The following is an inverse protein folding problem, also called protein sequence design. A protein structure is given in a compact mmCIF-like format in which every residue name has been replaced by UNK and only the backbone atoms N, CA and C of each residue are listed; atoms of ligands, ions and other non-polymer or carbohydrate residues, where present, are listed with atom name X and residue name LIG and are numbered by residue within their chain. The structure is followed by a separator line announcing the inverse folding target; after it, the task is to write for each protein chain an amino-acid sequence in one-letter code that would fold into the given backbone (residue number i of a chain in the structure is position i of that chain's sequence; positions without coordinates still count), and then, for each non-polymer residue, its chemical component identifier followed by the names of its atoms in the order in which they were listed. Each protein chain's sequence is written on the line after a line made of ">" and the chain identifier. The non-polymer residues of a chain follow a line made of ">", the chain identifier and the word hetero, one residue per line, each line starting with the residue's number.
data_IF_811720626177
#
_entry.id   IF_811720626177
#
_cell.length_a   1.000
_cell.length_b   1.000
_cell.length_c   1.000
_cell.angle_alpha   90.00
_cell.angle_beta   90.00
_cell.angle_gamma   90.00
#
_symmetry.space_group_name_H-M   'P 1'
#
loop_
_entity.id
_entity.type
_entity.pdbx_description
1 polymer ?
#
# COMPACT_ATOMS: atom_id res chain seq x y z
N UNK A 1 -13.45 -4.79 -9.30
CA UNK A 1 -12.41 -5.41 -9.98
C UNK A 1 -12.66 -7.01 -10.40
N UNK A 2 -13.67 -7.77 -9.10
CA UNK A 2 -13.85 -8.73 -9.99
C UNK A 2 -14.62 -8.52 -11.37
N UNK A 3 -15.59 -8.32 -11.47
CA UNK A 3 -16.03 -8.28 -12.92
C UNK A 3 -14.80 -8.11 -14.21
N UNK A 4 -13.69 -6.91 -13.65
CA UNK A 4 -12.53 -6.62 -14.70
C UNK A 4 -11.57 -8.18 -14.90
N UNK A 5 -11.50 -9.42 -13.42
CA UNK A 5 -10.60 -10.36 -13.59
C UNK A 5 -11.32 -11.56 -14.14
N UNK A 6 -12.77 -11.43 -14.38
CA UNK A 6 -13.29 -12.31 -14.87
C UNK A 6 -13.69 -11.63 -16.50
N UNK A 7 -13.14 -10.51 -17.46
CA UNK A 7 -13.29 -10.73 -18.51
C UNK A 7 -12.31 -10.66 -19.29
N UNK A 8 -12.78 -11.08 -20.31
CA UNK A 8 -12.24 -11.60 -21.81
C UNK A 8 -11.07 -10.58 -21.92
N UNK A 9 -9.98 -11.69 -22.87
CA UNK A 9 -8.57 -11.33 -23.17
C UNK A 9 -9.57 -10.81 -24.27
N UNK A 10 -8.48 -9.32 -24.85
CA UNK A 10 -8.59 -8.39 -26.09
C UNK A 10 -9.65 -7.85 -26.50
N UNK A 11 -10.43 -7.73 -25.20
CA UNK A 11 -11.53 -6.92 -25.06
C UNK A 11 -11.74 -5.91 -24.18
N UNK A 12 -11.83 -4.48 -24.65
CA UNK A 12 -12.11 -3.50 -23.65
C UNK A 12 -13.27 -3.30 -22.43
N UNK A 13 -12.63 -2.51 -21.23
CA UNK A 13 -13.96 -3.33 -20.65
C UNK A 13 -13.49 -1.45 -20.47
N UNK A 14 -15.02 -1.08 -19.31
CA UNK A 14 -14.70 0.72 -19.15
C UNK A 14 -14.78 0.39 -17.87
N UNK A 15 -13.99 1.25 -17.49
CA UNK A 15 -13.58 1.62 -15.96
C UNK A 15 -14.77 2.51 -14.98
N UNK A 16 -15.50 2.14 -14.32
CA UNK A 16 -15.61 3.08 -13.23
C UNK A 16 -14.94 4.26 -12.77
N UNK A 17 -15.48 5.52 -12.75
CA UNK A 17 -13.96 6.56 -11.83
C UNK A 17 -13.27 6.06 -11.18
N UNK A 18 -13.91 5.94 -9.99
CA UNK A 18 -13.09 5.23 -8.87
C UNK A 18 -12.34 3.90 -9.01
N UNK A 19 -12.64 3.31 -9.94
CA UNK A 19 -11.49 2.09 -10.14
C UNK A 19 -10.54 2.25 -11.02
N UNK A 20 -10.98 3.66 -12.36
CA UNK A 20 -9.65 4.13 -13.06
C UNK A 20 -8.86 4.44 -12.09
N UNK A 21 -8.99 5.59 -10.84
CA UNK A 21 -8.15 6.31 -10.36
C UNK A 21 -7.25 5.36 -9.04
N UNK A 22 -8.21 4.55 -8.95
CA UNK A 22 -7.54 3.26 -8.26
C UNK A 22 -6.33 2.42 -8.89
N UNK A 23 -6.53 2.34 -10.32
CA UNK A 23 -5.95 1.68 -10.73
C UNK A 23 -4.42 2.49 -11.48
N UNK A 24 -4.67 3.83 -11.76
CA UNK A 24 -4.11 5.06 -12.27
C UNK A 24 -2.51 5.30 -11.14
N UNK A 25 -3.42 5.35 -9.50
CA UNK A 25 -2.52 5.74 -8.47
C UNK A 25 -1.55 4.20 -8.14
N UNK A 26 -1.84 3.20 -8.40
CA UNK A 26 -1.22 1.53 -8.10
C UNK A 26 -0.06 2.08 -9.49
N UNK A 27 -0.66 2.20 -10.21
CA UNK A 27 0.93 2.01 -11.66
C UNK A 27 1.59 3.28 -11.88
N UNK A 28 1.18 4.23 -11.10
CA UNK A 28 2.11 5.35 -10.44
C UNK A 28 3.09 4.57 -9.67
N UNK A 29 2.78 4.36 -8.78
CA UNK A 29 3.46 3.78 -7.63
C UNK A 29 4.32 2.27 -8.17
N UNK A 30 4.04 1.67 -9.01
CA UNK A 30 4.60 0.05 -9.79
C UNK A 30 5.70 0.72 -10.66
N UNK A 31 5.28 2.17 -11.50
CA UNK A 31 6.33 2.73 -12.22
C UNK A 31 7.48 3.25 -11.28
N UNK A 32 6.96 3.91 -10.17
CA UNK A 32 8.06 4.70 -9.45
C UNK A 32 9.31 3.40 -8.54
N UNK A 33 8.34 1.69 -8.16
CA UNK A 33 8.79 1.09 -7.61
C UNK A 33 10.17 -0.17 -8.74
N UNK A 34 9.90 0.58 -10.08
CA UNK A 34 10.49 -0.82 -10.84
C UNK A 34 9.56 -1.72 -11.12
N UNK A 35 8.35 -1.63 -10.50
CA UNK A 35 7.36 -2.90 -10.64
C UNK A 35 7.73 -4.09 -9.24
N UNK A 36 8.67 -3.78 -8.42
CA UNK A 36 7.90 -4.08 -7.02
C UNK A 36 6.50 -4.35 -6.56
N UNK A 37 5.92 -3.05 -6.63
CA UNK A 37 4.53 -3.10 -6.66
C UNK A 37 4.12 -3.95 -7.94
N UNK A 38 3.53 -4.18 -8.00
CA UNK A 38 2.51 -5.27 -8.84
C UNK A 38 1.07 -5.44 -8.28
N UNK A 39 0.19 -4.79 -9.05
CA UNK A 39 -1.30 -4.74 -8.78
C UNK A 39 -1.95 -6.36 -9.39
N UNK A 40 -0.85 -6.89 -10.32
CA UNK A 40 -1.64 -7.74 -11.26
C UNK A 40 -1.04 -9.36 -10.37
N UNK A 41 -0.45 -9.41 -9.19
CA UNK A 41 -0.13 -10.32 -8.29
C UNK A 41 -1.64 -11.08 -7.70
N UNK A 42 -2.70 -11.11 -8.10
CA UNK A 42 -3.81 -11.73 -7.54
C UNK A 42 -3.90 -13.22 -7.66
N UNK A 43 -3.19 -14.04 -9.18
CA UNK A 43 -3.40 -15.13 -8.93
C UNK A 43 -2.21 -15.66 -7.91
N UNK A 44 -0.95 -15.03 -7.36
CA UNK A 44 0.36 -15.39 -7.15
C UNK A 44 -0.45 -15.07 -5.45
N UNK A 45 -1.25 -14.49 -4.48
CA UNK A 45 -1.97 -13.95 -3.79
C UNK A 45 -2.43 -14.86 -3.88
N UNK A 46 -3.55 -15.55 -4.63
CA UNK A 46 -4.27 -16.92 -4.66
C UNK A 46 -3.77 -17.94 -3.88
N UNK A 47 -2.64 -18.04 -4.79
CA UNK A 47 -2.06 -19.47 -5.02
C UNK A 47 -1.53 -19.92 -3.58
N UNK A 48 -1.09 -18.55 -2.95
CA UNK A 48 -0.42 -18.32 -1.49
C UNK A 48 -1.39 -18.85 -0.45
N UNK A 49 -2.81 -18.76 -1.14
CA UNK A 49 -3.76 -18.74 -0.03
C UNK A 49 -4.57 -17.71 0.65
N UNK A 50 -4.02 -16.40 0.63
CA UNK A 50 -4.31 -15.25 0.97
C UNK A 50 -5.01 -14.29 0.19
N UNK A 51 -5.86 -14.93 -1.05
CA UNK A 51 -7.01 -14.16 -1.78
C UNK A 51 -7.76 -15.13 -1.90
N UNK A 52 -9.03 -14.84 -2.61
CA UNK A 52 -10.50 -15.66 -2.57
C UNK A 52 -10.80 -16.94 -2.89
N UNK A 53 -9.46 -17.01 -3.40
CA UNK A 53 -9.50 -19.02 -4.19
C UNK A 53 -10.34 -18.83 -5.33
N UNK A 54 -10.22 -17.49 -6.22
CA UNK A 54 -11.38 -17.81 -7.13
C UNK A 54 -10.53 -17.76 -8.66
N UNK A 55 -9.35 -17.99 -8.83
CA UNK A 55 -8.20 -17.75 -9.86
C UNK A 55 -7.04 -18.80 -9.41
N UNK A 56 -6.94 -19.79 -9.02
CA UNK A 56 -5.42 -20.73 -8.39
C UNK A 56 -5.37 -21.33 -9.82
N UNK A 57 -5.84 -21.69 -11.29
CA UNK A 57 -5.04 -22.02 -12.70
C UNK A 57 -4.66 -20.89 -13.42
N UNK A 58 -4.13 -19.82 -12.65
CA UNK A 58 -3.67 -18.90 -13.55
C UNK A 58 -2.14 -18.54 -12.63
N UNK A 59 -1.29 -18.70 -14.33
CA UNK A 59 0.20 -18.57 -13.57
C UNK A 59 0.46 -16.74 -13.14
N UNK A 60 1.10 -16.39 -12.30
CA UNK A 60 1.93 -15.20 -12.39
C UNK A 60 3.55 -15.04 -13.02
N UNK A 61 3.54 -14.37 -13.56
CA UNK A 61 5.08 -13.80 -14.31
C UNK A 61 5.32 -12.54 -13.77
N UNK A 62 6.42 -12.59 -13.36
CA UNK A 62 7.12 -10.93 -13.42
C UNK A 62 7.30 -10.48 -14.64
N UNK A 63 6.88 -9.37 -14.96
CA UNK A 63 7.47 -8.52 -16.20
C UNK A 63 6.52 -7.18 -16.13
N UNK A 64 6.90 -6.25 -17.13
CA UNK A 64 6.21 -4.76 -17.07
C UNK A 64 4.55 -5.24 -17.59
N UNK A 65 3.54 -4.31 -16.32
CA UNK A 65 2.17 -4.42 -16.38
C UNK A 65 2.33 -3.51 -18.11
N UNK A 66 2.79 -3.15 -18.71
CA UNK A 66 2.63 -2.85 -20.37
C UNK A 66 2.75 -4.18 -21.04
N UNK A 67 2.92 -5.23 -20.61
CA UNK A 67 3.06 -6.41 -21.51
C UNK A 67 1.61 -7.20 -21.67
N UNK A 68 1.17 -6.62 -19.99
CA UNK A 68 -0.29 -7.76 -19.43
C UNK A 68 -1.21 -6.55 -20.02
N UNK A 69 -1.57 -5.52 -19.96
CA UNK A 69 -2.87 -4.64 -20.51
C UNK A 69 -2.10 -3.37 -21.24
N UNK A 70 -3.50 -2.62 -21.28
CA UNK A 70 -2.79 -1.62 -21.56
C UNK A 70 -4.25 -0.37 -20.81
N UNK A 71 -4.42 0.79 -20.64
CA UNK A 71 -5.55 1.51 -20.36
C UNK A 71 -5.35 2.85 -21.60
N UNK A 72 -6.98 3.24 -22.13
CA UNK A 72 -7.35 4.58 -22.64
C UNK A 72 -7.50 5.07 -21.53
N UNK A 73 -6.75 6.09 -21.50
CA UNK A 73 -7.11 7.30 -20.83
C UNK A 73 -8.54 7.97 -20.96
N UNK A 74 -8.76 8.81 -22.38
CA UNK A 74 -9.38 8.88 -23.03
C UNK A 74 -11.07 9.17 -22.59
N UNK A 75 -10.77 7.24 -22.71
CA UNK A 75 -12.21 6.69 -22.19
C UNK A 75 -12.27 5.87 -21.15
N UNK A 76 -11.29 6.02 -20.01
CA UNK A 76 -11.38 5.30 -18.51
C UNK A 76 -11.67 3.33 -18.85
N UNK A 77 -10.62 3.21 -20.08
CA UNK A 77 -10.92 1.41 -20.25
C UNK A 77 -9.82 1.45 -20.44
N UNK A 78 -9.44 -0.53 -19.80
CA UNK A 78 -8.85 -1.26 -19.99
C UNK A 78 -8.89 -2.83 -20.94
N UNK A 79 -7.54 -2.75 -21.48
CA UNK A 79 -7.64 -4.51 -22.41
C UNK A 79 -6.72 -5.10 -22.14
N UNK A 80 -6.57 -6.31 -21.27
CA UNK A 80 -5.95 -7.40 -20.98
C UNK A 80 -5.45 -8.06 -22.53
N UNK A 81 -3.87 -8.23 -22.40
CA UNK A 81 -3.30 -8.85 -23.90
C UNK A 81 -3.31 -10.32 -23.05
N UNK A 82 -3.44 -10.55 -21.38
CA UNK A 82 -3.28 -12.10 -20.91
C UNK A 82 -3.88 -12.13 -20.02
N UNK A 83 -4.14 -12.97 -19.25
CA UNK A 83 -4.93 -13.43 -18.34
C UNK A 83 -4.24 -12.88 -17.00
N UNK A 84 -4.64 -11.89 -16.65
CA UNK A 84 -4.46 -11.67 -15.14
C UNK A 84 -5.15 -11.21 -14.65
N UNK A 85 -4.69 -11.63 -13.16
CA UNK A 85 -6.13 -11.22 -11.61
C UNK A 85 -5.10 -9.94 -11.02
N UNK A 86 -6.09 -8.43 -11.08
CA UNK A 86 -6.31 -7.67 -10.54
C UNK A 86 -6.02 -7.96 -8.55
N UNK A 87 -5.32 -7.46 -8.32
CA UNK A 87 -5.38 -7.39 -6.48
C UNK A 87 -5.00 -5.77 -6.55
N UNK A 88 -6.15 -5.51 -5.52
CA UNK A 88 -6.13 -3.86 -5.22
C UNK A 88 -5.89 -3.38 -3.70
N UNK A 89 -6.41 -4.52 -3.14
CA UNK A 89 -6.29 -4.87 -1.19
C UNK A 89 -5.43 -4.01 -0.85
N UNK A 90 -4.06 -3.35 -1.72
CA UNK A 90 -2.70 -2.63 -0.60
C UNK A 90 -3.21 -1.45 -1.57
N UNK A 91 -3.91 -0.71 -1.91
CA UNK A 91 -4.14 0.17 -2.03
C UNK A 91 -5.75 0.96 -1.94
N UNK A 92 -6.59 0.13 -1.72
CA UNK A 92 -8.21 0.29 -1.90
C UNK A 92 -8.70 0.62 -0.42
N UNK A 93 -7.73 0.08 0.80
CA UNK A 93 -8.41 0.83 2.14
C UNK A 93 -8.00 2.72 2.13
N UNK A 94 -6.07 2.75 1.39
CA UNK A 94 -6.42 3.76 1.60
C UNK A 94 -7.29 5.45 0.31
N UNK A 95 -7.39 4.24 -1.18
CA UNK A 95 -8.71 4.81 -1.75
C UNK A 95 -9.97 5.19 -1.04
N UNK A 96 -10.44 4.70 0.22
CA UNK A 96 -11.47 4.70 0.66
C UNK A 96 -11.90 5.62 2.09
N UNK A 97 -10.19 5.64 1.97
CA UNK A 97 -10.31 6.82 3.38
C UNK A 97 -10.32 8.28 2.09
N UNK A 98 -9.45 8.46 1.08
CA UNK A 98 -9.02 9.73 0.94
C UNK A 98 -10.28 10.02 0.29
N UNK A 99 -11.13 9.21 -0.75
CA UNK A 99 -12.92 9.30 -0.94
C UNK A 99 -13.85 9.86 0.29
N UNK A 100 -13.86 9.14 1.33
CA UNK A 100 -14.31 10.06 2.36
C UNK A 100 -14.01 11.65 2.59
N UNK A 101 -12.55 11.60 2.89
CA UNK A 101 -12.18 12.88 3.52
C UNK A 101 -12.42 13.73 2.36
N UNK A 102 -11.99 13.70 1.06
CA UNK A 102 -12.69 13.79 -0.17
C UNK A 102 -14.21 14.98 -0.25
N UNK A 103 -15.26 14.07 0.35
CA UNK A 103 -16.59 14.08 0.26
C UNK A 103 -16.50 14.77 1.81
N UNK A 104 -16.32 14.84 2.86
CA UNK A 104 -15.52 15.29 3.97
C UNK A 104 -15.70 17.40 3.75
N UNK A 105 -14.48 17.08 2.91
CA UNK A 105 -14.01 18.52 2.42
C UNK A 105 -15.20 19.31 1.29
N UNK A 106 -15.48 18.69 0.20
CA UNK A 106 -16.24 19.21 -0.61
C UNK A 106 -17.85 19.28 0.36
N UNK A 107 -18.17 19.28 1.73
CA UNK A 107 -19.05 19.54 2.28
C UNK A 107 -18.85 20.33 3.57
N UNK A 108 -17.52 21.02 3.62
CA UNK A 108 -17.30 21.88 4.48
C UNK A 108 -17.03 21.39 5.60
N UNK A 109 -16.45 20.04 6.13
CA UNK A 109 -16.68 19.50 7.31
C UNK A 109 -14.46 19.94 6.69
N UNK A 110 -14.08 20.57 7.87
CA UNK A 110 -12.19 20.32 7.44
C UNK A 110 -11.85 20.07 9.03
N UNK A 111 -12.46 19.42 9.67
CA UNK A 111 -11.79 18.92 11.14
C UNK A 111 -12.27 17.78 11.19
N UNK A 112 -11.14 16.55 11.08
CA UNK A 112 -11.79 15.56 10.86
C UNK A 112 -10.54 14.40 10.93
N UNK A 113 -10.59 13.21 11.13
CA UNK A 113 -10.20 11.56 11.53
C UNK A 113 -10.41 11.03 11.54
N UNK A 114 -10.35 10.12 10.06
CA UNK A 114 -10.94 9.25 9.78
C UNK A 114 -9.87 7.99 9.34
N UNK A 115 -10.35 6.59 10.06
CA UNK A 115 -9.53 5.38 9.77
C UNK A 115 -10.51 4.42 9.22
N UNK A 116 -9.65 3.25 8.53
CA UNK A 116 -10.06 2.15 7.91
C UNK A 116 -8.98 1.32 7.97
N UNK A 117 -9.27 0.70 9.09
CA UNK A 117 -8.32 -0.55 9.21
C UNK A 117 -6.84 -0.46 9.03
N UNK A 118 -6.34 1.02 9.65
CA UNK A 118 -4.86 1.69 10.04
C UNK A 118 -4.51 2.37 8.88
N UNK A 119 -5.43 2.59 7.72
CA UNK A 119 -4.95 3.61 6.89
C UNK A 119 -5.38 4.68 7.44
N UNK A 120 -5.06 5.80 7.82
CA UNK A 120 -5.68 7.09 8.19
C UNK A 120 -5.50 8.43 7.46
N UNK A 121 -6.84 9.61 7.44
CA UNK A 121 -6.24 10.62 7.00
C UNK A 121 -6.80 11.37 8.59
N UNK A 122 -6.01 12.45 8.57
CA UNK A 122 -6.69 13.66 9.68
C UNK A 122 -6.33 15.04 9.14
N UNK A 123 -7.17 15.77 9.12
CA UNK A 123 -7.24 17.31 8.43
C UNK A 123 -8.04 18.08 9.83
N UNK A 124 -7.07 19.25 9.91
CA UNK A 124 -7.78 20.55 11.13
C UNK A 124 -7.22 20.21 12.02
N UNK A 125 -7.87 20.39 13.17
CA UNK A 125 -7.41 20.44 14.35
C UNK A 125 -9.25 19.51 15.21
N UNK A 126 -8.25 18.82 16.55
CA UNK A 126 -9.69 17.90 17.46
C UNK A 126 -10.18 19.23 18.35
N UNK A 127 -10.90 18.99 19.28
CA UNK A 127 -11.18 19.76 20.25
C UNK A 127 -10.09 20.13 21.24
N UNK A 128 -9.19 19.10 21.29
CA UNK A 128 -7.71 19.14 22.25
C UNK A 128 -6.46 19.90 21.35
N UNK A 129 -6.45 20.28 19.97
CA UNK A 129 -5.58 20.76 19.58
C UNK A 129 -5.45 19.98 18.12
N UNK A 130 -3.75 19.69 17.65
CA UNK A 130 -3.54 18.74 16.48
C UNK A 130 -3.96 17.55 16.92
N UNK A 131 -4.46 16.81 15.54
CA UNK A 131 -4.63 15.03 15.88
C UNK A 131 -3.19 14.31 16.39
N UNK A 132 -3.28 13.45 17.06
CA UNK A 132 -1.95 12.81 16.85
C UNK A 132 -2.68 11.21 17.01
N UNK A 133 -1.91 10.67 16.26
CA UNK A 133 -2.26 8.98 15.63
C UNK A 133 -0.92 8.06 16.26
N UNK A 134 -1.52 7.09 16.77
CA UNK A 134 -0.66 6.34 17.91
C UNK A 134 -0.17 4.84 16.62
N UNK A 135 0.92 4.80 16.07
CA UNK A 135 1.28 3.48 15.37
C UNK A 135 1.67 2.44 16.40
N UNK A 136 1.13 1.27 15.69
CA UNK A 136 1.21 0.22 16.56
C UNK A 136 2.63 -0.46 16.54
N UNK A 137 3.41 -0.96 17.87
CA UNK A 137 3.95 -1.40 17.59
C UNK A 137 3.99 -3.35 16.96
N UNK A 138 5.06 -3.24 16.18
CA UNK A 138 4.62 -4.85 15.60
C UNK A 138 5.26 -5.68 16.34
N UNK A 139 5.94 -5.75 17.05
CA UNK A 139 5.93 -7.04 18.32
C UNK A 139 5.08 -6.96 19.42
N UNK A 140 4.13 -5.84 19.90
CA UNK A 140 3.15 -6.61 20.86
C UNK A 140 1.66 -6.34 20.57
N UNK A 141 1.29 -7.73 21.04
CA UNK A 141 0.23 -8.42 20.60
C UNK A 141 -0.98 -7.53 21.79
N UNK A 142 -1.03 -6.60 22.46
CA UNK A 142 -1.36 -5.99 23.34
C UNK A 142 -1.79 -4.72 22.68
N UNK A 143 -1.63 -4.19 21.35
CA UNK A 143 -1.59 -3.06 20.64
C UNK A 143 -1.55 -1.47 21.43
N UNK A 144 -0.08 -2.07 21.58
CA UNK A 144 0.95 -0.62 22.13
C UNK A 144 1.56 -0.19 21.15
N UNK A 145 1.16 1.29 21.15
CA UNK A 145 1.69 2.32 20.95
C UNK A 145 3.42 2.15 20.96
N UNK A 146 4.05 2.08 19.61
CA UNK A 146 4.97 2.12 19.07
C UNK A 146 6.20 3.74 19.21
N UNK A 147 5.44 4.80 18.48
CA UNK A 147 5.59 6.09 18.10
C UNK A 147 4.33 7.11 17.64
N UNK A 148 4.06 8.10 17.56
CA UNK A 148 3.12 9.17 17.55
C UNK A 148 3.52 9.61 16.01
N UNK A 149 2.81 10.10 15.51
CA UNK A 149 2.25 11.05 14.37
C UNK A 149 1.12 12.07 14.61
N UNK A 150 1.75 13.39 14.24
CA UNK A 150 0.70 14.36 14.32
C UNK A 150 0.73 15.50 13.15
N UNK A 151 -0.70 15.88 12.86
CA UNK A 151 -0.93 16.50 11.42
C UNK A 151 -0.62 17.53 11.51
N UNK A 152 0.11 18.40 12.51
CA UNK A 152 0.26 19.97 12.33
C UNK A 152 -0.95 20.86 11.72
N UNK A 153 -2.20 20.85 12.45
CA UNK A 153 -3.15 20.86 11.44
C UNK A 153 -3.28 21.15 10.15
N UNK A 154 -2.71 20.00 9.83
CA UNK A 154 -2.84 20.15 8.23
C UNK A 154 -3.45 18.62 7.76
N UNK A 155 -3.60 18.19 6.52
CA UNK A 155 -4.11 17.15 6.02
C UNK A 155 -3.17 16.23 6.14
N UNK A 156 -2.99 15.00 6.78
CA UNK A 156 -1.77 14.14 6.62
C UNK A 156 -2.42 12.87 6.50
N UNK A 157 -1.97 11.86 5.51
CA UNK A 157 -2.08 10.38 5.13
C UNK A 157 -1.29 9.47 5.94
N UNK A 158 -1.71 8.52 6.59
CA UNK A 158 -0.91 7.77 7.44
C UNK A 158 -1.53 6.20 6.77
N UNK A 159 -0.48 5.35 6.56
CA UNK A 159 -0.63 3.95 6.67
C UNK A 159 0.72 3.16 6.80
N UNK A 160 0.44 1.81 7.15
CA UNK A 160 1.35 1.41 8.07
C UNK A 160 0.70 -0.35 7.05
N UNK A 161 2.44 -0.98 6.87
CA UNK A 161 1.89 -2.09 5.95
C UNK A 161 3.17 -2.85 7.14
N UNK A 162 2.60 -4.25 7.61
CA UNK A 162 3.66 -5.12 8.25
C UNK A 162 3.05 -6.37 8.23
N UNK A 163 4.20 -7.55 8.65
CA UNK A 163 3.61 -8.93 8.23
C UNK A 163 2.87 -9.48 9.98
N UNK A 164 3.08 -8.68 11.16
CA UNK A 164 3.40 -9.41 12.39
C UNK A 164 2.00 -10.02 12.89
N UNK A 165 0.78 -9.91 11.90
CA UNK A 165 -0.45 -10.22 12.40
C UNK A 165 -0.90 -11.18 11.08
N UNK A 166 -0.27 -11.03 9.93
CA UNK A 166 -0.45 -12.06 8.86
C UNK A 166 0.26 -12.85 8.09
N UNK A 167 0.72 -13.90 8.90
CA UNK A 167 0.82 -15.15 8.78
C UNK A 167 1.07 -16.62 8.37
N UNK A 168 0.54 -17.45 8.14
CA UNK A 168 -0.13 -18.86 7.63
C UNK A 168 1.70 -19.69 7.75
N UNK A 169 1.06 -20.84 7.77
CA UNK A 169 1.93 -22.16 7.57
C UNK A 169 1.57 -22.83 6.16
N UNK A 170 2.33 -22.72 5.13
CA UNK A 170 2.37 -23.62 3.89
C UNK A 170 3.39 -24.41 3.59
N UNK A 171 3.34 -26.12 3.81
CA UNK A 171 4.00 -27.20 3.88
C UNK A 171 5.54 -26.81 5.00
N UNK A 172 4.45 -26.34 6.27
CA UNK A 172 5.73 -26.06 7.13
C UNK A 172 6.59 -25.25 7.33
N UNK A 173 6.63 -24.17 6.40
CA UNK A 173 7.54 -22.63 5.84
C UNK A 173 6.38 -21.58 6.65
N UNK A 174 6.91 -20.51 7.34
CA UNK A 174 5.68 -19.60 7.49
C UNK A 174 6.19 -18.57 6.07
N UNK A 175 4.55 -18.25 5.98
CA UNK A 175 4.33 -17.25 4.56
C UNK A 175 4.06 -16.20 5.31
N UNK A 176 4.03 -15.31 4.56
CA UNK A 176 3.67 -13.35 4.99
C UNK A 176 2.50 -13.63 3.82
N UNK A 177 1.79 -12.84 4.07
CA UNK A 177 0.78 -12.08 2.94
C UNK A 177 1.55 -10.69 2.06
N UNK A 178 2.40 -10.53 2.62
CA UNK A 178 3.16 -9.65 1.54
C UNK A 178 4.08 -10.45 1.00
N UNK A 179 3.80 -10.52 -0.86
CA UNK A 179 4.38 -11.38 -1.47
C UNK A 179 5.48 -10.21 -2.44
N UNK A 180 6.71 -10.42 -2.98
CA UNK A 180 7.34 -10.22 -3.50
C UNK A 180 7.22 -10.88 -5.04
N UNK A 181 6.83 -10.17 -6.17
CA UNK A 181 6.37 -10.40 -7.18
C UNK A 181 7.58 -11.22 -8.16
N UNK A 182 8.87 -10.57 -7.74
CA UNK A 182 10.38 -10.42 -8.19
C UNK A 182 10.61 -12.06 -8.12
N UNK A 183 10.47 -12.73 -7.26
CA UNK A 183 11.11 -14.02 -6.52
C UNK A 183 9.51 -14.98 -6.58
N UNK A 184 8.33 -14.37 -6.89
CA UNK A 184 7.16 -15.04 -6.79
C UNK A 184 6.94 -16.00 -5.48
N UNK A 185 7.15 -15.42 -4.44
CA UNK A 185 6.95 -15.69 -3.11
C UNK A 185 6.71 -15.02 -2.00
N UNK A 186 6.57 -15.06 -0.53
CA UNK A 186 6.80 -14.08 0.20
C UNK A 186 7.91 -13.66 0.70
N UNK A 187 8.22 -12.08 0.87
CA UNK A 187 8.89 -11.62 1.05
C UNK A 187 10.15 -12.12 1.58
N UNK A 188 11.57 -11.93 1.35
CA UNK A 188 12.29 -12.67 2.08
C UNK A 188 13.20 -11.41 2.64
N UNK A 189 12.83 -10.70 3.70
CA UNK A 189 13.53 -9.39 4.41
C UNK A 189 13.47 -9.47 5.95
N UNK A 190 14.25 -8.58 6.64
CA UNK A 190 13.76 -8.74 7.80
C UNK A 190 13.35 -7.18 8.61
N UNK A 191 12.47 -6.84 7.43
CA UNK A 191 11.21 -5.75 8.00
C UNK A 191 10.09 -6.40 8.89
N UNK A 192 9.66 -5.47 9.55
CA UNK A 192 8.98 -5.60 10.63
C UNK A 192 7.55 -5.00 9.91
N UNK A 193 7.56 -3.49 9.80
CA UNK A 193 6.63 -2.85 9.63
C UNK A 193 7.33 -1.47 9.04
N UNK A 194 6.22 -0.64 8.23
CA UNK A 194 6.94 -0.23 7.51
C UNK A 194 5.48 1.38 7.74
N UNK A 195 5.95 2.55 8.04
CA UNK A 195 4.85 3.30 8.06
C UNK A 195 5.05 4.74 7.14
N UNK A 196 4.43 4.93 5.91
CA UNK A 196 4.57 6.21 5.16
C UNK A 196 3.35 7.13 5.63
N UNK A 197 3.97 8.75 5.34
CA UNK A 197 2.98 9.79 5.55
C UNK A 197 2.89 10.32 3.92
N UNK A 198 1.84 10.83 3.71
CA UNK A 198 1.72 11.67 2.56
C UNK A 198 0.86 12.30 2.75
N UNK A 199 1.03 14.02 2.57
CA UNK A 199 0.49 15.35 2.42
C UNK A 199 -0.74 15.44 1.62
N UNK A 200 -1.42 14.78 0.47
CA UNK A 200 -1.82 14.41 -0.26
C UNK A 200 -2.83 13.28 -0.24
N UNK A 201 -2.70 11.97 0.19
CA UNK A 201 -3.03 10.69 -0.59
C UNK A 201 -2.90 9.92 0.11
N UNK A 202 -3.98 9.30 1.02
CA UNK A 202 -3.98 7.70 1.66
C UNK A 202 -3.35 6.61 0.89
N UNK A 203 -4.35 6.58 -0.33
CA UNK A 203 -4.17 5.66 -1.53
C UNK A 203 -2.33 5.58 -1.49
N UNK A 204 -2.02 6.93 -1.78
CA UNK A 204 0.10 6.63 -2.15
C UNK A 204 0.44 6.26 -0.94
N UNK A 205 0.29 6.55 -0.26
CA UNK A 205 0.98 6.45 1.50
C UNK A 205 0.36 4.43 1.15
N UNK A 206 -0.68 4.28 1.65
CA UNK A 206 -0.86 2.62 1.59
C UNK A 206 -0.09 2.05 0.27
N UNK A 207 -0.06 2.22 -0.85
CA UNK A 207 0.60 1.55 -2.04
C UNK A 207 2.17 1.74 -1.65
N UNK A 208 2.83 2.67 -1.19
CA UNK A 208 4.01 2.90 -0.83
C UNK A 208 4.82 1.85 0.32
N UNK A 209 3.65 2.24 1.51
CA UNK A 209 4.01 1.36 2.59
C UNK A 209 3.78 -0.12 2.09
N UNK A 210 3.19 -0.60 1.37
CA UNK A 210 3.14 -2.13 1.10
C UNK A 210 4.42 -2.32 -0.26
N UNK A 211 4.74 -1.37 -0.67
CA UNK A 211 5.97 -1.51 -1.82
C UNK A 211 7.19 -1.42 -1.02
N UNK A 212 7.27 -0.48 0.40
CA UNK A 212 9.04 -0.82 1.19
C UNK A 212 8.77 -1.94 2.01
N UNK A 213 7.46 -2.51 2.66
CA UNK A 213 7.46 -3.90 2.95
C UNK A 213 8.01 -4.81 2.53
N UNK A 214 8.02 -4.95 1.17
CA UNK A 214 8.23 -5.91 0.28
C UNK A 214 9.98 -5.69 -0.13
N UNK A 215 10.49 -4.43 -0.07
CA UNK A 215 11.65 -4.30 -0.55
C UNK A 215 13.04 -4.42 0.69
N UNK A 216 13.82 -4.63 0.06
CA UNK A 216 15.04 -4.81 1.32
C UNK A 216 15.29 -3.20 1.60
N UNK A 217 15.73 -3.56 3.11
CA UNK A 217 16.27 -1.84 3.81
C UNK A 217 16.94 -1.35 2.99
N UNK A 218 17.98 -1.61 2.19
CA UNK A 218 18.53 -0.50 1.38
C UNK A 218 18.39 -0.10 0.28
N UNK A 219 17.08 -0.68 -0.72
CA UNK A 219 15.93 -0.15 -1.53
C UNK A 219 15.26 0.91 -1.67
N UNK A 220 14.74 0.52 -0.28
CA UNK A 220 14.00 1.52 1.03
C UNK A 220 14.42 2.48 0.56
N UNK A 221 15.74 2.50 1.71
CA UNK A 221 16.71 4.08 1.72
C UNK A 221 16.74 4.70 0.42
N UNK A 222 17.27 3.78 -0.59
CA UNK A 222 17.46 4.42 -1.78
C UNK A 222 16.34 5.05 -2.62
N UNK A 223 15.29 4.75 -2.63
CA UNK A 223 14.05 4.75 -3.24
C UNK A 223 13.44 6.19 -2.19
N UNK A 224 13.26 6.13 -1.30
CA UNK A 224 12.53 7.01 -0.12
C UNK A 224 13.25 8.55 -0.20
N UNK A 225 14.45 8.19 -0.19
CA UNK A 225 15.94 9.46 -0.81
C UNK A 225 15.07 10.14 -1.64
N UNK A 226 15.44 9.08 -2.57
CA UNK A 226 15.69 10.37 -4.18
C UNK A 226 13.58 10.64 -4.31
N UNK A 227 12.56 10.31 -4.19
CA UNK A 227 11.76 10.28 -3.93
C UNK A 227 11.00 11.21 -3.13
N UNK A 228 12.03 11.84 -2.15
CA UNK A 228 11.48 12.90 -0.57
C UNK A 228 10.32 11.40 0.23
N UNK A 229 10.00 10.60 0.27
CA UNK A 229 9.15 10.00 0.48
C UNK A 229 9.25 9.88 2.04
N UNK A 230 8.57 10.69 2.69
CA UNK A 230 8.23 10.60 4.46
C UNK A 230 7.74 8.54 4.81
N UNK A 231 8.70 8.04 5.07
CA UNK A 231 8.81 6.81 5.43
C UNK A 231 9.87 6.57 7.34
N UNK A 232 8.93 5.84 7.90
CA UNK A 232 9.84 5.00 8.99
C UNK A 232 9.73 3.34 8.63
N UNK A 233 10.97 2.85 9.04
CA UNK A 233 10.76 1.32 8.87
C UNK A 233 11.30 0.67 9.94
N UNK A 234 10.78 -0.20 10.50
CA UNK A 234 11.18 -1.14 11.53
C UNK A 234 11.72 -2.44 11.23
N UNK A 235 12.74 -2.53 11.96
CA UNK A 235 13.24 -3.88 10.96
C UNK A 235 14.25 -5.11 12.16
N UNK A 236 14.53 -6.32 11.92
CA UNK A 236 15.50 -6.80 12.69
C UNK A 236 16.99 -6.52 12.07
N UNK A 237 18.01 -6.36 12.84
CA UNK A 237 19.55 -6.56 12.47
C UNK A 237 20.52 -6.82 13.47
N UNK A 238 20.78 -8.12 13.43
CA UNK A 238 21.87 -8.39 14.59
C UNK A 238 21.40 -9.33 15.97
N UNK A 239 19.47 -9.44 15.62
CA UNK A 239 19.45 -9.94 16.35
C UNK A 239 18.11 -8.51 17.32
N UNK A 240 18.50 -7.35 16.88
CA UNK A 240 18.18 -6.62 17.92
C UNK A 240 16.96 -5.38 16.49
N UNK A 241 15.72 -4.86 17.19
CA UNK A 241 14.89 -3.92 16.79
C UNK A 241 15.89 -2.80 16.22
N UNK A 242 15.84 -2.75 15.04
CA UNK A 242 16.28 -0.96 14.92
C UNK A 242 15.47 -0.53 14.00
N UNK A 243 15.52 1.08 14.04
CA UNK A 243 14.38 1.63 13.11
C UNK A 243 15.39 2.85 11.83
N UNK A 244 14.76 2.51 10.48
CA UNK A 244 14.87 4.06 10.10
C UNK A 244 14.05 4.89 9.98
N UNK A 245 14.45 6.01 9.52
CA UNK A 245 13.43 7.50 9.17
C UNK A 245 14.35 8.11 7.79
N UNK A 246 13.29 8.09 6.79
CA UNK A 246 14.00 8.93 5.48
C UNK A 246 14.44 10.35 6.19
N UNK A 247 14.96 11.34 5.42
CA UNK A 247 15.14 12.79 5.96
C UNK A 247 14.32 13.23 5.68
N UNK A 248 13.23 12.85 5.08
CA UNK A 248 11.79 13.67 4.60
C UNK A 248 11.03 13.47 6.03
N UNK A 249 11.10 12.05 6.31
CA UNK A 249 10.41 11.74 7.94
C UNK A 249 10.96 12.77 8.90
N UNK A 250 12.20 12.50 9.29
CA UNK A 250 13.32 13.28 10.29
C UNK A 250 12.56 15.22 10.33
N UNK A 251 12.58 15.49 9.13
CA UNK A 251 12.38 16.97 9.15
C UNK A 251 11.33 17.50 9.26
N UNK A 252 9.96 16.77 9.13
CA UNK A 252 8.61 17.13 10.30
C UNK A 252 8.82 17.27 11.38
N UNK A 253 9.76 16.56 12.17
CA UNK A 253 9.66 17.33 13.97
C UNK A 253 10.29 18.59 13.78
N UNK A 254 10.57 19.46 12.98
CA UNK A 254 11.34 20.64 12.83
C UNK A 254 10.69 21.93 12.62
N UNK A 255 9.26 21.44 12.28
CA UNK A 255 8.15 22.50 11.76
C UNK A 255 7.25 22.77 12.66
#
# INVERSE_FOLDING_TARGET
>A
VNKLNFYDIDKEFFLSDELYEIIKIALDVSDKTNGVYDITVGSLVNNLGFGPNLFLDNQYVFESYSLKFSIDDKNKSISKYKDVVFDLSSVAKGYAVDAISDYLLANNFNNYLIDIGGEIAANGSSKNGVWTIGIQDPQSLQQNVSFTVTNSSKFIGVATSGDYLNFKYLDGELVSHSIDPRITKSKDNNVLSVTVLDESSVSRADAFATAFNIMSLDESVELSESLGIKVKIIYISDGLIKYFESKSWQNMNYE
#
